data_IF_841890777186
#
_entry.id   IF_841890777186
#
_cell.length_a   1.000
_cell.length_b   1.000
_cell.length_c   1.000
_cell.angle_alpha   90.00
_cell.angle_beta   90.00
_cell.angle_gamma   90.00
#
_symmetry.space_group_name_H-M   'P 1'
#
loop_
_entity.id
_entity.type
_entity.pdbx_description
1 polymer ?
#
# COMPACT_ATOMS: atom_id res chain seq x y z
N UNK A 1 16.04 24.62 78.17
CA UNK A 1 17.53 24.60 76.82
C UNK A 1 17.06 23.60 75.83
N UNK A 2 16.19 23.28 74.74
CA UNK A 2 15.27 22.32 73.90
C UNK A 2 16.73 21.92 73.20
N UNK A 3 16.65 20.88 73.07
CA UNK A 3 17.35 19.62 71.92
C UNK A 3 17.12 20.12 70.41
N UNK A 4 18.19 19.53 70.23
CA UNK A 4 18.76 19.74 68.78
C UNK A 4 18.43 18.29 68.11
N UNK A 5 17.36 17.78 67.55
CA UNK A 5 17.16 16.51 66.58
C UNK A 5 17.86 16.77 65.21
N UNK A 6 18.65 15.93 64.75
CA UNK A 6 19.25 15.90 63.46
C UNK A 6 18.49 14.62 63.05
N UNK A 7 17.66 15.12 62.04
CA UNK A 7 16.86 13.94 60.98
C UNK A 7 18.02 14.05 59.65
N UNK A 8 18.30 12.43 60.29
CA UNK A 8 19.46 12.08 58.64
C UNK A 8 18.06 10.81 58.31
N UNK A 9 17.75 11.32 56.87
CA UNK A 9 17.16 10.40 56.10
C UNK A 9 18.18 9.89 55.25
N UNK A 10 18.62 8.73 56.05
CA UNK A 10 19.42 7.61 54.89
C UNK A 10 18.64 7.01 53.42
N UNK A 11 18.48 7.36 52.55
CA UNK A 11 18.06 6.85 51.10
C UNK A 11 18.80 5.56 51.93
N UNK A 12 18.62 4.40 51.70
CA UNK A 12 19.33 2.92 51.70
C UNK A 12 19.48 2.69 50.53
N UNK A 13 20.39 2.84 50.05
CA UNK A 13 21.66 2.14 48.60
C UNK A 13 20.47 0.88 48.31
N UNK A 14 19.95 -0.35 49.08
CA UNK A 14 19.09 -1.26 49.06
C UNK A 14 17.81 -1.30 48.11
N UNK A 15 17.48 0.01 48.95
CA UNK A 15 16.32 0.65 47.86
C UNK A 15 15.70 1.15 46.70
N UNK A 16 17.24 1.55 46.52
CA UNK A 16 17.44 2.55 45.36
C UNK A 16 18.04 1.00 43.90
N UNK A 17 18.52 0.12 44.62
CA UNK A 17 18.75 -1.14 43.70
C UNK A 17 17.71 -2.09 43.43
N UNK A 18 16.84 -1.84 44.68
CA UNK A 18 15.29 -3.23 44.39
C UNK A 18 14.66 -2.13 43.59
N UNK A 19 14.52 -0.78 43.21
CA UNK A 19 13.59 -0.34 42.47
C UNK A 19 14.60 -0.09 41.12
N UNK A 20 15.56 -0.19 40.96
CA UNK A 20 16.45 -0.57 39.55
C UNK A 20 16.65 -1.85 38.90
N UNK A 21 16.38 -2.55 39.70
CA UNK A 21 16.22 -4.19 39.29
C UNK A 21 15.03 -4.27 38.98
N UNK A 22 13.88 -3.63 39.76
CA UNK A 22 12.60 -3.50 39.22
C UNK A 22 12.50 -3.03 37.78
N UNK A 23 12.70 -1.79 37.74
CA UNK A 23 12.30 -1.19 36.54
C UNK A 23 13.34 -1.89 35.49
N UNK A 24 14.37 -2.14 35.27
CA UNK A 24 15.13 -3.20 34.76
C UNK A 24 14.38 -4.53 34.33
N UNK A 25 13.81 -5.05 35.36
CA UNK A 25 12.82 -6.58 34.86
C UNK A 25 11.49 -6.14 34.01
N UNK A 26 10.80 -4.93 34.34
CA UNK A 26 9.86 -4.06 33.92
C UNK A 26 10.09 -3.59 32.53
N UNK A 27 11.33 -3.23 32.26
CA UNK A 27 12.02 -3.12 30.92
C UNK A 27 12.34 -4.19 30.03
N UNK A 28 12.75 -5.17 31.11
CA UNK A 28 12.92 -6.76 29.89
C UNK A 28 11.28 -7.28 30.13
N UNK A 29 10.78 -7.10 30.46
CA UNK A 29 9.19 -7.68 30.78
C UNK A 29 8.65 -6.63 29.39
N UNK A 30 9.29 -5.29 28.72
CA UNK A 30 8.85 -5.16 27.49
C UNK A 30 9.66 -5.03 26.62
N UNK A 31 10.45 -5.93 26.82
CA UNK A 31 11.21 -6.14 25.57
C UNK A 31 10.02 -6.66 24.93
N UNK A 32 9.26 -6.34 24.39
CA UNK A 32 8.35 -6.81 23.44
C UNK A 32 9.10 -8.40 22.74
N UNK A 33 8.86 -9.62 22.26
CA UNK A 33 9.53 -10.53 21.42
C UNK A 33 8.93 -9.79 20.04
N UNK A 34 10.31 -10.11 19.37
CA UNK A 34 10.56 -9.40 17.44
C UNK A 34 8.98 -9.77 17.56
N UNK A 35 8.11 -8.74 17.46
CA UNK A 35 6.42 -9.07 16.50
C UNK A 35 7.01 -8.26 15.14
N UNK A 36 6.83 -9.72 14.30
CA UNK A 36 6.57 -9.30 12.92
C UNK A 36 5.58 -8.42 12.75
N UNK A 37 5.68 -7.03 13.07
CA UNK A 37 4.62 -6.34 12.48
C UNK A 37 4.94 -5.80 11.06
N UNK A 38 3.93 -7.14 10.65
CA UNK A 38 3.79 -7.34 9.02
C UNK A 38 3.17 -6.02 8.27
N UNK A 39 3.30 -4.85 8.01
CA UNK A 39 2.28 -4.57 7.04
C UNK A 39 1.37 -4.90 6.17
N UNK A 40 -0.30 -4.84 6.52
CA UNK A 40 -0.88 -5.08 5.46
C UNK A 40 -0.48 -5.92 3.98
N UNK A 41 0.53 -4.95 3.45
CA UNK A 41 1.07 -4.80 2.17
C UNK A 41 1.82 -5.81 1.96
N UNK A 42 2.22 -6.40 3.03
CA UNK A 42 3.85 -6.97 2.97
C UNK A 42 3.56 -8.16 1.91
N UNK A 43 2.52 -8.85 1.71
CA UNK A 43 1.96 -9.87 1.34
C UNK A 43 1.54 -9.57 0.09
N UNK A 44 1.79 -8.30 -0.39
CA UNK A 44 0.88 -7.78 -1.71
C UNK A 44 1.70 -8.37 -2.85
N UNK A 45 2.67 -8.24 -3.25
CA UNK A 45 3.55 -8.63 -4.11
C UNK A 45 4.16 -9.93 -3.86
N UNK A 46 3.55 -10.80 -3.13
CA UNK A 46 3.50 -12.26 -3.00
C UNK A 46 2.36 -12.76 -3.35
N UNK A 47 0.70 -12.32 -3.48
CA UNK A 47 -0.28 -12.23 -3.95
C UNK A 47 -0.23 -12.49 -5.85
N UNK A 48 0.36 -10.90 -5.59
CA UNK A 48 0.64 -10.62 -7.21
C UNK A 48 1.41 -11.67 -7.97
N UNK A 49 2.26 -12.18 -7.55
CA UNK A 49 3.16 -13.84 -7.80
C UNK A 49 1.98 -15.01 -8.55
N UNK A 50 1.09 -14.92 -7.43
CA UNK A 50 0.15 -16.32 -7.83
C UNK A 50 -0.54 -15.77 -8.51
N UNK A 51 -0.82 -14.46 -8.45
CA UNK A 51 -2.24 -13.73 -9.40
C UNK A 51 -1.69 -13.55 -10.99
N UNK A 52 -0.28 -13.57 -11.58
CA UNK A 52 0.28 -13.87 -12.55
C UNK A 52 0.41 -14.86 -12.87
N UNK A 53 0.45 -15.98 -12.64
CA UNK A 53 0.84 -17.78 -12.66
C UNK A 53 -0.88 -18.13 -13.32
N UNK A 54 -1.97 -17.15 -12.75
CA UNK A 54 -2.90 -17.65 -13.26
C UNK A 54 -3.48 -16.72 -14.63
N UNK A 55 -3.48 -15.40 -14.64
CA UNK A 55 -3.30 -14.46 -15.65
C UNK A 55 -2.43 -15.13 -16.64
N UNK A 56 -1.61 -14.69 -16.19
CA UNK A 56 0.02 -15.11 -17.55
C UNK A 56 0.20 -16.47 -17.88
N UNK A 57 -0.49 -17.35 -17.36
CA UNK A 57 -0.12 -18.72 -17.57
C UNK A 57 -0.18 -19.03 -19.11
N UNK A 58 1.29 -19.73 -19.64
CA UNK A 58 1.89 -19.64 -20.87
C UNK A 58 2.39 -18.37 -21.80
N UNK A 59 2.64 -17.53 -21.06
CA UNK A 59 3.05 -16.13 -21.28
C UNK A 59 4.52 -16.24 -21.05
N UNK A 60 5.42 -15.65 -21.73
CA UNK A 60 7.02 -15.99 -21.57
C UNK A 60 7.27 -14.64 -19.93
N UNK A 61 8.22 -15.70 -19.25
CA UNK A 61 8.97 -14.79 -18.15
C UNK A 61 9.30 -13.02 -18.49
N UNK A 62 8.68 -12.06 -17.60
CA UNK A 62 8.98 -11.14 -17.84
C UNK A 62 10.57 -10.91 -17.12
N UNK A 63 11.23 -9.96 -17.93
CA UNK A 63 13.27 -10.00 -17.49
C UNK A 63 13.01 -8.17 -16.96
N UNK A 64 13.10 -8.05 -15.89
CA UNK A 64 13.42 -6.38 -15.93
C UNK A 64 13.98 -6.18 -15.12
N UNK A 65 15.01 -5.35 -15.21
CA UNK A 65 16.61 -4.58 -14.31
C UNK A 65 15.69 -3.02 -13.97
N UNK A 66 16.78 -2.41 -12.91
CA UNK A 66 16.54 -1.19 -12.44
C UNK A 66 17.59 -0.59 -12.76
N UNK A 67 17.18 0.83 -12.98
CA UNK A 67 18.36 1.92 -12.90
C UNK A 67 18.92 2.30 -11.54
N UNK A 68 19.46 3.23 -10.91
CA UNK A 68 19.50 3.78 -9.70
C UNK A 68 18.64 4.57 -9.15
N UNK A 69 17.57 4.01 -8.32
CA UNK A 69 16.44 5.20 -8.11
C UNK A 69 17.10 5.86 -6.40
N UNK A 70 17.16 6.77 -6.96
CA UNK A 70 18.49 8.38 -6.02
C UNK A 70 17.59 9.31 -5.13
N UNK A 71 17.50 9.67 -4.23
CA UNK A 71 16.85 10.68 -3.20
C UNK A 71 16.92 12.36 -3.77
N UNK A 72 16.02 12.82 -4.94
CA UNK A 72 16.44 14.03 -5.46
C UNK A 72 15.67 15.24 -4.89
N UNK A 73 15.34 14.97 -2.86
CA UNK A 73 15.24 15.69 -2.67
C UNK A 73 16.06 16.60 -1.79
N UNK A 74 17.64 16.17 -1.70
CA UNK A 74 18.61 16.20 -1.35
C UNK A 74 18.58 16.04 0.27
N UNK A 75 18.01 15.47 0.96
CA UNK A 75 17.73 15.16 2.50
C UNK A 75 18.14 14.10 2.95
N UNK A 76 18.73 13.25 1.99
CA UNK A 76 19.83 11.64 2.22
C UNK A 76 21.48 12.47 2.64
N UNK A 77 21.62 13.89 2.12
CA UNK A 77 22.82 14.17 2.73
C UNK A 77 23.00 14.51 3.76
N UNK A 78 23.92 14.17 4.67
CA UNK A 78 24.62 14.53 5.65
C UNK A 78 24.24 15.62 6.34
N UNK A 79 24.41 17.03 5.50
CA UNK A 79 24.08 18.26 5.97
C UNK A 79 22.84 18.05 6.43
N UNK A 80 21.86 17.47 5.52
CA UNK A 80 20.29 17.53 6.07
C UNK A 80 19.88 16.90 7.54
N UNK A 81 21.19 15.64 8.25
CA UNK A 81 20.96 14.77 9.01
C UNK A 81 20.53 13.21 8.31
N UNK A 82 20.84 13.18 7.19
CA UNK A 82 20.37 11.79 6.64
C UNK A 82 18.95 11.39 6.94
N UNK A 83 18.05 12.23 6.83
CA UNK A 83 16.29 12.21 7.08
C UNK A 83 15.83 10.64 6.44
N UNK A 84 16.40 10.59 5.02
CA UNK A 84 16.16 9.56 4.02
C UNK A 84 17.05 8.27 3.74
N UNK A 85 16.81 7.46 3.25
CA UNK A 85 17.97 6.50 1.89
C UNK A 85 17.80 7.92 1.41
N UNK A 86 19.44 7.47 0.77
CA UNK A 86 20.01 8.50 -0.56
C UNK A 86 19.43 7.44 -1.55
N UNK A 87 19.39 6.20 -1.31
CA UNK A 87 19.17 5.29 -2.67
C UNK A 87 18.38 4.13 -2.20
N UNK A 88 17.02 3.93 -2.26
CA UNK A 88 16.55 3.00 -2.65
C UNK A 88 16.20 1.95 -3.53
N UNK A 89 17.53 1.60 -4.18
CA UNK A 89 17.95 0.50 -5.59
C UNK A 89 17.15 -0.92 -5.41
N UNK A 90 18.07 -1.24 -4.08
CA UNK A 90 17.59 -2.33 -3.41
C UNK A 90 16.78 -2.65 -3.11
N UNK A 91 16.02 -1.77 -2.39
CA UNK A 91 14.18 -1.96 -1.70
C UNK A 91 13.68 -2.34 -3.04
N UNK A 92 14.15 -1.56 -4.16
CA UNK A 92 12.94 -1.99 -5.84
C UNK A 92 13.65 -3.19 -6.03
N UNK A 93 14.84 -3.92 -5.94
CA UNK A 93 15.30 -4.90 -6.67
C UNK A 93 14.87 -6.09 -5.24
N UNK A 94 14.90 -5.92 -4.49
CA UNK A 94 13.99 -6.83 -3.24
C UNK A 94 12.58 -6.92 -3.39
N UNK A 95 11.77 -6.01 -4.02
CA UNK A 95 10.28 -5.71 -4.65
C UNK A 95 10.09 -6.30 -5.79
N UNK A 96 10.69 -6.09 -6.53
CA UNK A 96 10.85 -6.82 -7.77
C UNK A 96 10.61 -8.56 -7.78
N UNK A 97 11.94 -8.82 -6.93
CA UNK A 97 12.72 -10.02 -6.44
C UNK A 97 11.24 -10.76 -5.89
N UNK A 98 10.54 -10.39 -4.94
CA UNK A 98 9.43 -10.90 -4.34
C UNK A 98 8.15 -11.41 -5.00
N UNK A 99 7.96 -10.87 -6.44
CA UNK A 99 6.72 -11.05 -7.46
C UNK A 99 6.92 -12.76 -7.67
N UNK A 100 8.36 -13.21 -7.55
CA UNK A 100 8.17 -14.42 -8.21
C UNK A 100 8.55 -14.93 -9.43
N UNK A 101 8.42 -16.17 -9.97
CA UNK A 101 8.99 -16.83 -11.17
C UNK A 101 8.57 -15.94 -12.39
N UNK A 102 7.14 -15.49 -12.58
CA UNK A 102 7.04 -14.72 -14.04
C UNK A 102 7.60 -13.36 -14.23
N UNK A 103 8.50 -12.75 -12.89
CA UNK A 103 8.97 -11.41 -13.19
C UNK A 103 10.37 -11.59 -11.88
N UNK A 104 11.62 -11.83 -13.43
CA UNK A 104 12.75 -12.22 -13.04
C UNK A 104 13.67 -11.02 -13.21
N UNK A 105 14.05 -11.04 -12.06
CA UNK A 105 14.88 -9.58 -12.03
C UNK A 105 16.71 -9.77 -12.40
N UNK A 106 17.00 -9.17 -13.27
CA UNK A 106 18.70 -9.52 -14.30
C UNK A 106 19.05 -8.15 -13.21
N UNK A 107 20.44 -8.53 -12.35
CA UNK A 107 21.07 -7.50 -11.85
C UNK A 107 21.82 -6.99 -13.03
N UNK A 108 22.51 -5.77 -12.89
CA UNK A 108 23.49 -5.47 -14.11
C UNK A 108 24.59 -5.12 -13.09
N UNK A 109 25.62 -5.60 -13.89
CA UNK A 109 27.12 -5.51 -13.00
C UNK A 109 27.78 -4.96 -14.21
N UNK A 110 28.26 -3.76 -14.69
CA UNK A 110 29.18 -3.53 -15.85
C UNK A 110 30.46 -4.01 -15.72
N UNK A 111 30.78 -3.75 -14.59
CA UNK A 111 32.79 -3.81 -13.88
C UNK A 111 32.79 -5.03 -14.15
N UNK A 112 31.60 -6.05 -13.47
CA UNK A 112 31.39 -7.80 -13.05
C UNK A 112 31.66 -8.39 -14.82
N UNK A 113 30.53 -8.08 -15.56
CA UNK A 113 30.74 -8.08 -17.08
C UNK A 113 31.45 -7.96 -17.97
N UNK A 114 33.13 -7.01 -17.40
CA UNK A 114 33.31 -6.79 -18.12
C UNK A 114 34.64 -7.35 -18.04
N UNK A 115 34.78 -7.72 -16.57
CA UNK A 115 36.11 -8.36 -15.57
C UNK A 115 36.38 -9.74 -16.08
N UNK A 116 35.19 -10.30 -16.26
CA UNK A 116 34.66 -11.68 -16.83
C UNK A 116 34.58 -11.78 -18.13
N UNK A 117 34.26 -10.97 -18.76
CA UNK A 117 34.80 -10.72 -20.55
C UNK A 117 36.17 -11.38 -20.67
N UNK A 118 36.90 -9.98 -20.31
CA UNK A 118 38.63 -10.51 -19.71
C UNK A 118 39.02 -11.69 -19.41
N UNK A 119 38.21 -12.77 -18.42
CA UNK A 119 38.39 -13.61 -18.41
C UNK A 119 38.62 -15.39 -19.37
N UNK A 120 37.41 -14.45 -20.12
CA UNK A 120 37.29 -15.69 -21.30
C UNK A 120 35.98 -16.65 -20.96
N UNK A 121 34.91 -16.14 -20.22
CA UNK A 121 34.08 -16.31 -20.02
C UNK A 121 32.99 -16.31 -21.08
N UNK A 122 32.13 -17.20 -21.38
CA UNK A 122 30.94 -17.57 -22.66
C UNK A 122 30.05 -17.09 -22.03
N UNK A 123 29.47 -16.22 -21.93
CA UNK A 123 28.06 -15.97 -20.89
C UNK A 123 26.94 -16.35 -21.64
N UNK A 124 25.85 -16.49 -20.97
CA UNK A 124 24.36 -16.77 -21.11
C UNK A 124 24.59 -15.38 -20.34
N UNK A 125 24.15 -13.95 -21.39
CA UNK A 125 23.55 -13.32 -20.72
C UNK A 125 22.17 -13.39 -20.68
N UNK A 126 21.18 -12.96 -20.10
CA UNK A 126 19.55 -12.89 -20.23
C UNK A 126 19.77 -10.90 -20.40
N UNK A 127 19.31 -10.62 -21.58
CA UNK A 127 18.66 -9.07 -21.72
C UNK A 127 17.30 -9.58 -21.05
N UNK A 128 17.10 -8.05 -20.38
CA UNK A 128 16.18 -7.53 -19.86
C UNK A 128 15.22 -7.25 -21.07
N UNK A 129 13.40 -7.43 -20.81
CA UNK A 129 12.39 -6.71 -21.68
C UNK A 129 12.23 -5.54 -21.17
N UNK A 130 12.53 -4.91 -20.16
CA UNK A 130 11.93 -3.61 -19.22
C UNK A 130 13.23 -3.22 -18.05
N UNK A 131 12.97 -1.98 -18.24
CA UNK A 131 14.07 -1.14 -16.83
C UNK A 131 13.39 0.10 -16.00
N UNK A 132 13.22 -0.51 -15.18
CA UNK A 132 12.56 0.66 -14.42
C UNK A 132 13.39 1.74 -13.76
N UNK A 133 12.93 2.61 -13.32
CA UNK A 133 13.84 4.16 -13.65
C UNK A 133 13.16 4.78 -12.45
N UNK A 134 13.55 5.81 -11.96
CA UNK A 134 12.64 6.88 -11.07
C UNK A 134 13.64 7.56 -9.48
N UNK A 135 12.89 8.21 -9.26
CA UNK A 135 13.49 8.81 -8.08
C UNK A 135 12.51 9.11 -6.63
N UNK A 136 12.90 9.58 -5.64
CA UNK A 136 12.54 10.35 -4.44
C UNK A 136 12.06 11.54 -4.77
N UNK A 137 10.99 11.75 -5.38
CA UNK A 137 10.79 13.15 -5.73
C UNK A 137 10.53 14.17 -4.67
N UNK A 138 9.65 14.22 -3.80
CA UNK A 138 8.85 14.90 -2.98
C UNK A 138 9.14 14.24 -1.59
N UNK A 139 9.28 15.18 -0.38
CA UNK A 139 9.48 15.34 1.07
C UNK A 139 8.90 16.52 1.73
N UNK A 140 7.93 16.16 2.41
CA UNK A 140 7.28 17.76 3.21
C UNK A 140 7.22 16.94 4.64
N UNK A 141 8.15 18.26 5.56
CA UNK A 141 7.79 17.62 6.90
C UNK A 141 6.59 19.02 7.46
N UNK A 142 5.25 18.59 7.58
CA UNK A 142 5.52 19.46 8.30
C UNK A 142 5.10 19.20 9.84
N UNK A 143 6.24 20.10 10.49
CA UNK A 143 5.69 20.23 11.93
C UNK A 143 4.27 21.09 12.22
N UNK A 144 3.28 20.25 13.01
CA UNK A 144 1.86 20.81 13.51
C UNK A 144 2.30 21.41 14.94
N UNK A 145 2.68 22.56 14.71
CA UNK A 145 3.31 23.08 16.64
C UNK A 145 2.70 24.32 16.27
N UNK A 146 1.79 25.01 17.25
CA UNK A 146 0.97 25.75 17.75
C UNK A 146 -0.23 25.93 17.14
N UNK A 147 -1.38 25.95 17.84
CA UNK A 147 -2.72 26.25 17.46
C UNK A 147 -3.92 25.79 17.75
N UNK A 148 -4.15 25.57 18.95
CA UNK A 148 -5.43 25.62 20.27
C UNK A 148 -4.79 25.37 21.08
N UNK A 149 -4.95 27.06 21.70
CA UNK A 149 -5.35 27.42 23.08
C UNK A 149 -6.55 27.45 23.46
N UNK A 150 -6.86 26.35 23.36
CA UNK A 150 -7.73 26.46 24.53
C UNK A 150 -7.67 26.99 25.98
N UNK A 151 -7.46 28.42 25.77
CA UNK A 151 -7.04 28.65 27.41
C UNK A 151 -8.73 28.54 28.15
N UNK A 152 -9.30 27.74 28.44
CA UNK A 152 -9.89 27.47 29.13
C UNK A 152 -9.37 27.86 30.79
N UNK A 153 -9.20 28.95 31.08
CA UNK A 153 -8.31 29.51 31.97
C UNK A 153 -10.39 29.34 32.87
N UNK A 154 -10.35 28.39 34.08
CA UNK A 154 -11.00 28.38 35.12
C UNK A 154 -10.54 29.18 36.21
N UNK A 155 -11.12 30.57 35.72
CA UNK A 155 -10.96 31.49 37.18
C UNK A 155 -12.08 31.21 38.30
N UNK A 156 -11.29 30.50 39.26
CA UNK A 156 -11.81 29.94 40.51
C UNK A 156 -11.05 30.79 41.31
N UNK A 157 -11.27 31.99 41.79
CA UNK A 157 -10.46 32.83 42.50
C UNK A 157 -11.02 34.44 43.57
N UNK A 158 -11.98 34.15 44.05
CA UNK A 158 -12.61 35.00 45.30
C UNK A 158 -11.06 34.87 46.22
N UNK A 159 -10.34 35.81 46.53
CA UNK A 159 -9.37 36.54 47.34
C UNK A 159 -8.16 35.54 47.40
N UNK A 160 -7.23 36.95 47.59
CA UNK A 160 -5.88 36.69 47.37
C UNK A 160 -4.71 35.74 47.69
N UNK A 161 -4.40 35.08 46.86
CA UNK A 161 -3.31 34.11 46.76
C UNK A 161 -3.04 33.19 45.22
N UNK A 162 -2.29 33.56 44.41
CA UNK A 162 -2.46 33.31 42.98
C UNK A 162 -1.13 32.42 43.06
N UNK A 163 -1.08 30.93 43.12
CA UNK A 163 -0.07 29.91 42.46
C UNK A 163 -0.55 29.21 41.97
N UNK A 164 -0.52 29.25 40.51
CA UNK A 164 -0.56 28.83 38.95
C UNK A 164 0.25 27.37 38.97
N UNK A 165 -0.49 26.75 39.07
CA UNK A 165 0.24 25.23 39.03
C UNK A 165 -0.42 24.60 37.45
N UNK A 166 0.02 24.87 36.41
CA UNK A 166 -0.45 24.18 35.13
C UNK A 166 0.31 23.27 34.68
N UNK A 167 -0.17 22.26 33.98
CA UNK A 167 0.64 21.30 33.42
C UNK A 167 -0.10 21.24 31.57
N UNK A 168 1.10 21.99 31.29
CA UNK A 168 1.16 21.79 29.99
C UNK A 168 1.05 20.33 28.87
N UNK A 169 0.16 19.90 28.76
CA UNK A 169 -0.03 18.57 27.48
C UNK A 169 0.12 19.55 26.12
N UNK A 170 1.76 20.03 25.86
CA UNK A 170 1.41 20.03 24.15
C UNK A 170 1.70 18.63 23.46
N UNK A 171 0.56 18.32 22.60
CA UNK A 171 -0.32 17.75 21.64
C UNK A 171 0.17 18.35 20.17
N UNK A 172 1.66 18.08 19.86
CA UNK A 172 2.34 18.61 18.17
C UNK A 172 2.14 17.30 18.04
N UNK A 173 1.52 17.22 16.53
CA UNK A 173 1.82 16.16 15.83
C UNK A 173 2.27 16.81 14.35
N UNK A 174 3.39 15.61 13.99
CA UNK A 174 4.73 15.92 13.20
C UNK A 174 4.02 15.01 12.04
N UNK A 175 3.91 15.72 11.06
CA UNK A 175 3.24 15.47 9.47
C UNK A 175 4.35 15.27 8.35
N UNK A 176 4.59 13.82 8.00
CA UNK A 176 5.75 13.80 6.78
C UNK A 176 5.06 13.08 5.83
N UNK A 177 5.27 13.56 4.35
CA UNK A 177 4.83 13.45 3.22
C UNK A 177 6.14 12.84 2.22
N UNK A 178 5.96 11.94 1.63
CA UNK A 178 7.32 11.47 0.61
C UNK A 178 6.57 10.86 -0.35
N UNK A 179 6.99 11.21 -1.53
CA UNK A 179 6.32 11.03 -3.06
C UNK A 179 7.75 9.75 -3.30
N UNK A 180 7.06 9.21 -4.45
CA UNK A 180 8.20 8.30 -5.18
C UNK A 180 7.56 7.87 -6.43
N UNK A 181 8.07 8.13 -7.79
CA UNK A 181 7.94 8.23 -8.84
C UNK A 181 8.53 6.77 -9.75
N UNK A 182 8.40 6.20 -9.98
CA UNK A 182 8.82 4.90 -11.16
C UNK A 182 8.12 5.15 -12.12
N UNK A 183 8.91 4.81 -13.60
CA UNK A 183 8.36 4.76 -14.48
C UNK A 183 9.26 3.55 -15.62
N UNK A 184 8.66 2.92 -16.09
CA UNK A 184 9.09 1.89 -17.32
C UNK A 184 9.27 2.18 -18.26
N UNK A 185 10.66 1.66 -18.84
CA UNK A 185 11.60 1.84 -20.16
C UNK A 185 11.41 0.53 -20.72
N UNK A 186 11.53 0.52 -21.92
CA UNK A 186 11.39 -0.34 -23.08
C UNK A 186 13.07 -0.75 -23.15
N UNK A 187 13.71 -1.73 -22.41
CA UNK A 187 14.73 -2.00 -22.73
C UNK A 187 15.54 -2.01 -24.32
N UNK A 188 14.95 -2.84 -25.07
CA UNK A 188 15.06 -2.79 -26.77
C UNK A 188 15.04 -1.06 -27.26
N UNK A 189 14.17 -0.07 -27.03
CA UNK A 189 14.11 0.83 -27.75
C UNK A 189 14.50 2.21 -26.88
N UNK A 190 14.97 1.98 -25.62
CA UNK A 190 14.73 2.34 -24.71
C UNK A 190 14.32 3.96 -24.58
N UNK A 191 13.08 3.66 -24.93
CA UNK A 191 12.14 4.49 -24.66
C UNK A 191 10.96 4.04 -23.54
N UNK A 192 10.69 5.25 -22.89
CA UNK A 192 9.26 5.06 -22.05
C UNK A 192 8.17 4.48 -22.59
N UNK A 193 7.43 3.40 -21.44
CA UNK A 193 6.02 3.01 -22.03
C UNK A 193 4.93 3.60 -21.88
N UNK A 194 4.30 4.68 -22.76
CA UNK A 194 3.47 5.20 -22.05
C UNK A 194 2.43 5.06 -21.41
N UNK A 195 2.00 5.67 -20.25
CA UNK A 195 1.23 5.30 -19.42
C UNK A 195 1.25 4.40 -17.82
N UNK A 196 2.30 3.64 -18.24
CA UNK A 196 2.97 2.96 -17.12
C UNK A 196 3.90 3.52 -16.52
N UNK A 197 3.29 4.11 -15.26
CA UNK A 197 3.66 4.75 -14.29
C UNK A 197 3.42 4.44 -12.62
N UNK A 198 4.27 4.71 -12.23
CA UNK A 198 3.42 4.82 -10.85
C UNK A 198 4.14 5.52 -10.17
N UNK A 199 3.21 6.67 -9.67
CA UNK A 199 3.01 8.01 -9.23
C UNK A 199 2.96 7.91 -7.06
N UNK A 200 3.51 7.56 -6.15
CA UNK A 200 2.76 7.24 -4.97
C UNK A 200 3.15 8.20 -3.53
N UNK A 201 2.77 8.29 -2.96
CA UNK A 201 2.70 9.55 -1.75
C UNK A 201 2.20 8.75 -0.15
N UNK A 202 3.23 8.43 0.23
CA UNK A 202 2.64 7.77 1.72
C UNK A 202 3.36 9.45 2.70
N UNK A 203 2.04 9.51 3.65
CA UNK A 203 1.58 10.29 4.50
C UNK A 203 1.75 9.72 6.44
N UNK A 204 2.77 10.13 7.07
CA UNK A 204 2.84 9.72 8.02
C UNK A 204 2.50 11.09 9.03
N UNK A 205 1.60 10.43 10.32
CA UNK A 205 1.44 11.29 11.58
C UNK A 205 1.77 10.59 12.38
N UNK A 206 2.42 11.29 13.16
CA UNK A 206 3.12 10.95 14.80
C UNK A 206 2.49 12.23 15.64
N UNK A 207 1.75 11.64 16.69
CA UNK A 207 0.87 12.66 17.01
C UNK A 207 1.74 12.01 18.62
N UNK A 208 2.54 13.23 19.17
CA UNK A 208 3.54 13.50 20.41
C UNK A 208 2.71 13.09 21.68
N UNK A 209 1.38 12.68 22.16
CA UNK A 209 1.22 12.09 23.10
C UNK A 209 0.49 10.32 23.12
N UNK A 210 1.75 10.06 23.63
CA UNK A 210 1.81 8.63 23.77
C UNK A 210 1.78 7.52 22.42
N UNK A 211 2.21 6.95 21.75
CA UNK A 211 2.07 5.64 21.15
C UNK A 211 0.90 5.73 20.24
N UNK A 212 0.73 7.03 19.52
CA UNK A 212 -0.05 6.37 18.44
C UNK A 212 0.55 7.57 16.94
N UNK A 213 0.85 6.74 16.21
CA UNK A 213 1.67 6.88 14.32
C UNK A 213 0.74 6.42 13.39
N UNK A 214 0.04 7.16 12.88
CA UNK A 214 -0.70 6.36 11.88
C UNK A 214 -0.14 6.90 10.07
N UNK A 215 -0.44 5.68 9.49
CA UNK A 215 0.21 5.91 8.29
C UNK A 215 -0.94 5.87 7.12
N UNK A 216 -0.51 6.44 5.90
CA UNK A 216 -1.51 6.72 4.62
C UNK A 216 -0.77 6.44 3.58
N UNK A 217 -1.46 5.74 2.40
CA UNK A 217 -0.90 5.42 1.19
C UNK A 217 -1.99 6.77 0.13
N UNK A 218 -1.47 6.91 -0.60
CA UNK A 218 -1.74 7.59 -2.24
C UNK A 218 -1.52 7.08 -3.18
N UNK A 219 -1.87 6.63 -3.83
CA UNK A 219 -2.15 6.41 -5.71
C UNK A 219 -3.00 6.47 -6.38
N UNK A 220 -3.15 5.76 -7.84
CA UNK A 220 -3.60 5.40 -8.35
C UNK A 220 -5.05 4.40 -7.78
N UNK A 221 -4.75 3.22 -7.27
CA UNK A 221 -5.36 1.91 -7.07
C UNK A 221 -5.23 2.32 -5.76
N UNK A 222 -4.43 3.18 -4.56
CA UNK A 222 -4.27 2.67 -3.29
C UNK A 222 -5.32 3.81 -2.48
N UNK A 223 -6.45 3.03 -1.55
CA UNK A 223 -7.46 3.69 -1.05
C UNK A 223 -7.22 4.46 -0.07
N UNK A 224 -7.37 5.60 0.32
CA UNK A 224 -7.64 6.33 1.74
C UNK A 224 -7.34 5.63 2.62
N UNK A 225 -6.49 4.95 3.54
CA UNK A 225 -6.75 3.95 4.55
C UNK A 225 -5.83 4.90 5.57
N UNK A 226 -6.31 5.21 6.59
CA UNK A 226 -5.53 5.73 8.11
C UNK A 226 -4.89 4.50 8.99
N UNK A 227 -4.10 3.87 8.88
CA UNK A 227 -4.01 2.74 9.23
C UNK A 227 -3.35 2.60 11.39
N UNK A 228 -4.09 2.47 12.38
CA UNK A 228 -3.50 3.18 13.69
C UNK A 228 -2.09 2.37 13.89
N UNK A 229 -1.90 2.65 14.98
CA UNK A 229 -0.60 2.50 15.46
C UNK A 229 -0.16 1.83 15.06
N UNK A 230 0.99 2.46 14.05
CA UNK A 230 2.35 1.49 13.64
C UNK A 230 3.50 2.65 14.26
N UNK A 231 4.26 1.61 15.21
CA UNK A 231 5.29 2.04 15.75
C UNK A 231 6.96 2.08 14.36
N UNK A 232 6.70 2.08 13.11
CA UNK A 232 7.23 1.51 12.52
C UNK A 232 7.85 2.70 11.72
N UNK A 233 9.38 3.09 12.16
CA UNK A 233 9.90 4.80 11.34
C UNK A 233 9.55 5.02 10.08
N UNK A 234 10.23 6.13 9.43
CA UNK A 234 10.23 6.53 8.11
C UNK A 234 10.45 5.50 7.06
N UNK A 235 11.80 4.70 7.74
CA UNK A 235 12.89 3.86 6.68
C UNK A 235 11.37 2.86 6.35
N UNK A 236 10.32 2.14 7.12
CA UNK A 236 9.55 0.94 7.33
C UNK A 236 8.26 1.58 6.24
N UNK A 237 7.87 3.11 5.99
CA UNK A 237 6.72 3.63 5.05
C UNK A 237 7.71 3.16 4.20
N UNK A 238 8.89 4.10 3.47
CA UNK A 238 9.85 3.86 2.37
C UNK A 238 9.42 2.70 1.92
N UNK A 239 9.63 1.93 2.64
CA UNK A 239 10.35 0.06 2.26
C UNK A 239 8.04 -0.43 1.66
N UNK A 240 7.47 0.33 2.50
CA UNK A 240 5.75 0.08 2.29
C UNK A 240 5.42 0.60 0.74
N UNK A 241 6.31 1.74 0.74
CA UNK A 241 6.03 3.15 -0.48
C UNK A 241 6.41 2.03 -1.95
N UNK A 242 7.57 1.88 -1.73
CA UNK A 242 8.18 1.30 -2.40
C UNK A 242 7.74 -0.02 -3.13
N UNK A 243 7.13 -1.21 -2.17
CA UNK A 243 6.69 -2.36 -2.83
C UNK A 243 5.25 -2.48 -2.97
N UNK A 244 4.89 -0.92 -3.34
CA UNK A 244 3.15 -1.19 -3.37
C UNK A 244 3.42 -0.13 -5.18
N UNK A 245 4.31 0.82 -5.26
CA UNK A 245 5.12 1.13 -6.43
C UNK A 245 5.44 0.60 -7.42
N UNK A 246 6.12 -0.75 -6.99
CA UNK A 246 6.40 -1.46 -8.27
C UNK A 246 4.93 -2.61 -8.16
N UNK A 247 4.76 -2.94 -6.90
CA UNK A 247 3.23 -3.40 -7.22
C UNK A 247 2.62 -3.08 -8.73
N UNK A 248 2.22 -1.73 -8.34
CA UNK A 248 1.51 -0.53 -9.20
C UNK A 248 1.77 -0.80 -10.80
N UNK A 249 3.62 -0.29 -11.22
CA UNK A 249 4.05 -0.58 -12.22
C UNK A 249 3.91 -1.96 -12.74
N UNK A 250 4.35 -3.08 -12.25
CA UNK A 250 4.49 -4.09 -13.18
C UNK A 250 2.86 -5.06 -13.10
N UNK A 251 2.07 -4.29 -12.11
CA UNK A 251 0.54 -4.29 -12.86
C UNK A 251 0.06 -3.89 -13.49
N UNK A 252 0.43 -2.28 -13.79
CA UNK A 252 -0.28 -1.45 -15.07
C UNK A 252 1.09 -2.53 -15.99
N UNK A 253 2.06 -2.86 -16.17
CA UNK A 253 2.97 -3.62 -17.15
C UNK A 253 2.14 -4.75 -17.59
N UNK A 254 2.01 -5.53 -16.70
CA UNK A 254 1.22 -6.88 -17.42
C UNK A 254 -0.39 -6.71 -17.51
N UNK A 255 -1.22 -5.56 -17.30
CA UNK A 255 -2.89 -5.19 -17.29
C UNK A 255 -3.33 -6.47 -16.33
N UNK A 256 -3.07 -6.45 -15.64
CA UNK A 256 -3.48 -7.75 -14.10
C UNK A 256 -3.87 -6.83 -13.04
N UNK A 257 -5.00 -7.19 -12.48
CA UNK A 257 -5.87 -6.68 -11.30
C UNK A 257 -4.89 -6.83 -9.87
N UNK A 258 -3.78 -5.99 -10.12
CA UNK A 258 -2.89 -5.65 -8.92
C UNK A 258 -3.39 -5.38 -7.60
N UNK A 259 -4.80 -4.05 -8.19
CA UNK A 259 -5.41 -3.75 -6.71
C UNK A 259 -6.41 -4.63 -5.99
N UNK A 260 -6.43 -6.23 -6.18
CA UNK A 260 -7.08 -7.56 -5.68
C UNK A 260 -6.27 -7.51 -4.71
N UNK A 261 -4.80 -7.29 -5.02
CA UNK A 261 -3.37 -8.24 -3.60
C UNK A 261 -3.58 -7.35 -1.99
N UNK A 262 -4.07 -5.69 -2.41
CA UNK A 262 -3.66 -4.82 -1.37
C UNK A 262 -5.31 -4.76 -0.83
N UNK A 263 -5.57 -4.55 0.65
CA UNK A 263 -6.95 -4.04 1.58
C UNK A 263 -7.00 -2.78 0.92
N UNK A 264 -8.46 -2.80 0.04
CA UNK A 264 -9.39 -1.69 0.31
C UNK A 264 -8.52 -0.88 -1.40
N UNK A 265 -8.10 -1.51 -1.96
CA UNK A 265 -8.06 -1.53 -3.62
C UNK A 265 -9.10 -1.06 -3.95
N UNK A 266 -8.66 -0.16 -5.17
CA UNK A 266 -9.34 0.67 -5.72
C UNK A 266 -8.97 0.33 -7.49
N UNK A 267 -9.98 0.10 -8.25
CA UNK A 267 -9.59 -0.45 -9.54
C UNK A 267 -8.57 0.50 -10.24
N UNK A 268 -7.59 0.52 -11.15
CA UNK A 268 -7.20 1.44 -11.78
C UNK A 268 -7.40 1.60 -12.81
N UNK A 269 -7.66 3.14 -13.37
CA UNK A 269 -8.44 3.28 -14.40
C UNK A 269 -7.59 3.18 -15.73
N UNK A 270 -6.60 3.25 -15.69
CA UNK A 270 -5.19 2.71 -16.47
C UNK A 270 -5.35 1.06 -17.23
N UNK A 271 -4.91 0.44 -15.93
CA UNK A 271 -5.26 -1.29 -16.23
C UNK A 271 -6.88 -1.48 -16.98
N UNK A 272 -8.13 -0.74 -16.48
CA UNK A 272 -9.27 -1.12 -17.23
C UNK A 272 -8.97 -0.43 -18.41
N UNK A 273 -9.01 0.68 -19.03
CA UNK A 273 -8.94 1.48 -20.42
C UNK A 273 -7.52 0.45 -21.04
N UNK A 274 -6.83 0.07 -21.06
CA UNK A 274 -5.97 -1.06 -21.58
C UNK A 274 -6.60 -1.90 -21.99
N UNK A 275 -7.33 -3.00 -20.82
CA UNK A 275 -7.79 -3.84 -21.51
C UNK A 275 -9.04 -3.92 -22.15
N UNK A 276 -9.82 -2.35 -21.81
CA UNK A 276 -10.81 -2.35 -22.47
C UNK A 276 -10.35 -2.03 -24.09
N UNK A 277 -9.68 -1.30 -24.32
CA UNK A 277 -9.17 -0.82 -25.40
C UNK A 277 -8.66 -2.04 -26.24
N UNK A 278 -7.73 -3.11 -25.83
CA UNK A 278 -7.69 -4.49 -26.24
C UNK A 278 -8.65 -5.55 -26.36
N UNK A 279 -9.73 -5.41 -25.62
CA UNK A 279 -11.09 -6.05 -25.71
C UNK A 279 -11.86 -5.82 -26.89
N UNK A 280 -12.06 -4.53 -27.24
CA UNK A 280 -12.69 -3.94 -28.14
C UNK A 280 -12.18 -3.74 -29.56
N UNK A 281 -11.03 -3.85 -29.67
CA UNK A 281 -10.16 -4.00 -30.93
C UNK A 281 -10.19 -5.56 -31.60
N UNK A 282 -10.40 -6.83 -30.72
CA UNK A 282 -10.59 -7.92 -30.98
C UNK A 282 -11.50 -8.37 -32.03
N UNK A 283 -11.45 -9.13 -32.96
CA UNK A 283 -12.49 -9.87 -33.63
C UNK A 283 -13.26 -10.32 -33.03
N UNK A 284 -14.37 -10.72 -33.49
CA UNK A 284 -15.54 -11.72 -32.37
C UNK A 284 -14.68 -13.14 -32.49
N UNK A 285 -14.00 -13.48 -33.07
CA UNK A 285 -13.43 -15.28 -32.60
C UNK A 285 -12.52 -15.38 -31.44
N UNK A 286 -11.38 -14.06 -31.68
CA UNK A 286 -10.44 -13.53 -31.07
C UNK A 286 -11.16 -13.07 -29.68
N UNK A 287 -12.35 -12.78 -29.34
CA UNK A 287 -13.14 -12.26 -28.32
C UNK A 287 -13.71 -13.13 -27.32
N UNK A 288 -14.57 -13.87 -28.54
CA UNK A 288 -15.12 -16.03 -27.88
C UNK A 288 -13.66 -16.27 -27.32
N UNK A 289 -12.67 -16.46 -28.39
CA UNK A 289 -11.18 -16.87 -27.37
C UNK A 289 -10.50 -16.96 -26.24
N UNK A 290 -10.89 -15.51 -26.27
CA UNK A 290 -10.16 -14.62 -24.50
C UNK A 290 -11.80 -15.17 -23.74
N UNK A 291 -12.37 -15.01 -23.79
CA UNK A 291 -13.79 -15.69 -22.79
C UNK A 291 -14.15 -16.93 -22.67
N UNK A 292 -13.78 -18.10 -23.33
CA UNK A 292 -13.12 -19.05 -23.01
C UNK A 292 -12.00 -19.19 -22.61
N UNK A 293 -10.65 -19.00 -22.72
CA UNK A 293 -9.66 -18.83 -21.87
C UNK A 293 -9.94 -18.09 -20.20
N UNK A 294 -10.72 -17.37 -20.34
CA UNK A 294 -11.56 -17.16 -18.60
C UNK A 294 -12.13 -18.16 -18.56
N UNK A 295 -13.10 -18.34 -18.85
CA UNK A 295 -13.85 -19.58 -18.13
C UNK A 295 -13.33 -20.79 -17.69
N UNK A 296 -11.94 -20.92 -18.66
CA UNK A 296 -10.89 -22.15 -18.09
C UNK A 296 -10.04 -21.37 -16.77
N UNK A 297 -10.16 -20.41 -16.29
CA UNK A 297 -9.63 -19.85 -15.17
C UNK A 297 -10.68 -20.01 -14.03
N UNK A 298 -11.85 -19.38 -14.45
CA UNK A 298 -13.14 -20.11 -13.79
C UNK A 298 -13.11 -21.66 -13.13
N UNK A 299 -12.24 -22.55 -13.42
CA UNK A 299 -12.08 -23.84 -13.37
C UNK A 299 -13.59 -24.80 -14.15
N UNK A 300 -13.96 -23.87 -15.39
CA UNK A 300 -14.99 -24.69 -16.19
C UNK A 300 -13.96 -25.49 -17.40
N UNK A 301 -14.88 -26.95 -17.54
CA UNK A 301 -14.00 -27.57 -19.07
C UNK A 301 -14.18 -26.86 -20.02
N UNK A 302 -13.58 -25.75 -20.79
CA UNK A 302 -13.91 -25.50 -21.88
C UNK A 302 -13.06 -25.35 -22.69
N UNK A 303 -12.95 -26.00 -23.92
CA UNK A 303 -12.00 -25.85 -24.93
C UNK A 303 -11.96 -24.53 -26.07
N UNK A 304 -10.77 -24.04 -26.10
CA UNK A 304 -10.71 -22.68 -26.54
C UNK A 304 -10.71 -22.91 -28.29
N UNK A 305 -12.21 -22.71 -28.75
CA UNK A 305 -12.40 -23.05 -29.83
C UNK A 305 -12.77 -21.94 -31.06
N UNK A 306 -12.73 -21.13 -30.08
CA UNK A 306 -13.10 -19.52 -30.93
C UNK A 306 -14.66 -19.47 -31.52
N UNK A 307 -15.75 -20.31 -30.78
CA UNK A 307 -16.83 -20.70 -31.79
C UNK A 307 -17.67 -20.37 -30.35
N UNK A 308 -18.89 -19.95 -30.23
CA UNK A 308 -19.69 -19.89 -29.68
C UNK A 308 -20.95 -20.82 -29.65
N UNK A 309 -20.11 -21.89 -29.16
CA UNK A 309 -20.41 -23.60 -28.70
C UNK A 309 -21.10 -23.63 -27.58
N UNK A 310 -22.04 -24.78 -27.73
CA UNK A 310 -23.16 -25.15 -26.26
C UNK A 310 -22.23 -25.20 -25.30
N UNK A 311 -20.99 -25.68 -24.89
CA UNK A 311 -20.34 -25.90 -23.84
C UNK A 311 -19.88 -24.35 -23.43
N UNK A 312 -19.62 -23.15 -24.45
CA UNK A 312 -19.08 -22.30 -23.81
C UNK A 312 -20.41 -21.70 -23.08
N UNK A 313 -21.85 -21.69 -23.89
CA UNK A 313 -22.77 -21.08 -23.35
C UNK A 313 -23.31 -21.50 -22.20
N UNK A 314 -22.84 -22.90 -21.58
CA UNK A 314 -23.69 -23.33 -20.71
C UNK A 314 -22.69 -22.93 -19.41
N UNK A 315 -21.58 -23.25 -19.74
CA UNK A 315 -20.29 -23.07 -19.02
C UNK A 315 -20.14 -20.67 -18.51
N UNK A 316 -20.92 -20.10 -19.64
CA UNK A 316 -20.84 -18.84 -19.06
C UNK A 316 -22.26 -18.71 -18.19
N UNK A 317 -23.66 -19.23 -18.48
CA UNK A 317 -24.49 -19.49 -18.33
C UNK A 317 -24.25 -19.49 -16.58
N UNK A 318 -23.45 -20.64 -16.04
CA UNK A 318 -23.05 -21.10 -14.73
C UNK A 318 -21.82 -19.87 -14.13
N UNK A 319 -20.98 -19.27 -15.09
CA UNK A 319 -20.51 -18.58 -13.92
C UNK A 319 -21.06 -17.33 -13.69
N UNK A 320 -21.97 -16.70 -14.66
CA UNK A 320 -22.94 -15.66 -14.62
C UNK A 320 -24.01 -15.45 -13.14
N UNK A 321 -24.77 -16.95 -12.94
CA UNK A 321 -25.73 -17.47 -12.26
C UNK A 321 -25.24 -17.67 -10.80
N UNK A 322 -23.79 -17.80 -10.63
CA UNK A 322 -23.16 -18.52 -9.31
C UNK A 322 -22.36 -17.06 -8.89
N UNK A 323 -21.84 -16.30 -9.80
CA UNK A 323 -21.05 -15.48 -9.26
C UNK A 323 -21.29 -13.91 -9.44
N UNK A 324 -22.11 -13.54 -10.45
CA UNK A 324 -22.46 -12.21 -10.87
C UNK A 324 -24.25 -11.96 -11.56
N UNK A 325 -24.91 -13.01 -10.10
CA UNK A 325 -26.57 -12.82 -10.45
C UNK A 325 -27.41 -11.05 -10.70
N UNK A 326 -26.47 -10.49 -10.01
CA UNK A 326 -26.48 -9.11 -9.64
C UNK A 326 -26.81 -8.20 -10.99
N UNK A 327 -26.21 -8.69 -12.08
CA UNK A 327 -25.44 -8.20 -13.44
C UNK A 327 -26.94 -8.93 -14.25
N UNK A 328 -27.17 -9.71 -13.88
CA UNK A 328 -28.84 -9.97 -14.89
C UNK A 328 -27.90 -10.96 -16.43
N UNK A 329 -28.92 -10.52 -17.04
CA UNK A 329 -28.28 -10.75 -18.43
C UNK A 329 -27.50 -10.17 -19.39
N UNK A 330 -26.20 -10.57 -19.27
CA UNK A 330 -24.99 -9.63 -20.03
C UNK A 330 -24.54 -10.29 -21.21
N UNK A 331 -23.95 -9.31 -22.34
CA UNK A 331 -23.61 -9.49 -23.44
C UNK A 331 -22.39 -9.47 -23.31
N UNK A 332 -21.42 -10.98 -22.90
CA UNK A 332 -19.80 -10.92 -23.16
C UNK A 332 -18.87 -10.65 -24.24
N UNK A 333 -19.73 -10.18 -25.00
CA UNK A 333 -19.11 -10.09 -26.63
C UNK A 333 -18.72 -8.40 -26.40
N UNK A 334 -19.51 -7.92 -25.37
CA UNK A 334 -19.54 -6.57 -25.27
C UNK A 334 -18.38 -6.45 -23.92
N UNK A 335 -17.82 -4.51 -23.69
CA UNK A 335 -17.40 -4.57 -22.70
C UNK A 335 -17.77 -4.96 -20.92
N UNK A 336 -19.22 -4.32 -21.27
CA UNK A 336 -19.67 -4.70 -19.68
C UNK A 336 -20.18 -6.00 -19.37
N UNK A 337 -20.37 -7.35 -20.38
CA UNK A 337 -20.01 -8.23 -20.17
C UNK A 337 -18.55 -8.73 -19.61
N UNK A 338 -17.59 -8.69 -20.57
CA UNK A 338 -16.49 -8.54 -20.30
C UNK A 338 -15.27 -8.54 -18.96
N UNK A 339 -15.78 -7.36 -18.89
CA UNK A 339 -14.96 -6.80 -17.98
C UNK A 339 -15.38 -7.59 -16.27
N UNK A 340 -16.40 -7.72 -16.01
CA UNK A 340 -16.68 -8.68 -14.57
C UNK A 340 -15.43 -9.94 -14.33
N UNK A 341 -16.09 -10.79 -16.15
CA UNK A 341 -15.25 -12.13 -16.06
C UNK A 341 -13.77 -11.84 -15.95
N UNK A 342 -13.17 -10.86 -16.26
CA UNK A 342 -11.90 -10.75 -16.58
C UNK A 342 -11.36 -10.00 -15.26
N UNK A 343 -12.03 -9.02 -14.28
CA UNK A 343 -11.05 -8.71 -13.08
C UNK A 343 -11.77 -9.02 -11.97
N UNK A 344 -12.18 -10.50 -12.31
CA UNK A 344 -12.76 -11.06 -10.79
C UNK A 344 -12.78 -12.39 -10.74
N UNK A 345 -11.66 -13.24 -11.76
CA UNK A 345 -11.02 -14.41 -11.73
C UNK A 345 -10.93 -14.70 -10.72
N UNK A 346 -11.50 -15.92 -9.41
CA UNK A 346 -11.29 -16.81 -8.34
C UNK A 346 -10.07 -16.65 -7.94
N UNK A 347 -9.22 -16.19 -6.96
CA UNK A 347 -7.79 -16.40 -6.29
C UNK A 347 -7.98 -17.29 -5.14
N UNK A 348 -6.53 -17.72 -4.84
CA UNK A 348 -6.43 -18.51 -3.71
C UNK A 348 -6.45 -18.38 -2.16
N UNK A 349 -6.59 -16.88 -2.02
CA UNK A 349 -6.30 -15.68 -0.96
C UNK A 349 -7.67 -15.42 -0.59
N UNK A 350 -8.55 -15.20 -1.66
CA UNK A 350 -10.43 -14.45 -1.78
C UNK A 350 -10.70 -15.77 -0.96
N UNK A 351 -11.65 -15.33 0.17
CA UNK A 351 -12.90 -16.23 0.53
C UNK A 351 -13.44 -17.10 -0.28
N UNK A 352 -13.67 -18.39 -0.28
CA UNK A 352 -14.24 -18.82 -1.15
C UNK A 352 -15.75 -18.18 -1.23
N UNK A 353 -15.99 -17.55 -2.75
CA UNK A 353 -17.12 -16.46 -2.18
C UNK A 353 -18.65 -17.41 -1.73
N UNK A 354 -18.93 -17.10 -0.50
CA UNK A 354 -20.71 -16.79 0.13
C UNK A 354 -20.40 -14.46 -0.46
N UNK A 355 -20.19 -14.48 -1.74
CA UNK A 355 -20.84 -12.82 -1.91
C UNK A 355 -20.94 -12.39 -2.90
N UNK A 356 -22.42 -12.51 -3.27
CA UNK A 356 -22.84 -11.61 -4.33
C UNK A 356 -23.56 -10.47 -3.50
N UNK A 357 -22.97 -9.90 -2.60
CA UNK A 357 -22.92 -8.57 -1.73
C UNK A 357 -22.64 -7.52 -1.27
N UNK A 358 -21.29 -7.40 -2.43
CA UNK A 358 -20.31 -6.56 -2.21
C UNK A 358 -20.69 -4.41 -2.79
N UNK A 359 -21.80 -4.91 -3.40
CA UNK A 359 -22.18 -3.67 -3.70
C UNK A 359 -23.48 -2.76 -2.79
N UNK A 360 -24.24 -3.58 -1.63
CA UNK A 360 -25.12 -2.91 -1.48
C UNK A 360 -24.44 -1.94 -0.23
N UNK A 361 -23.22 -2.04 0.55
CA UNK A 361 -22.71 -1.15 1.49
C UNK A 361 -22.07 -0.24 0.84
N UNK A 362 -22.16 0.49 -0.61
CA UNK A 362 -21.70 1.72 -0.78
C UNK A 362 -22.87 2.75 -0.86
N UNK A 363 -24.05 2.53 0.11
CA UNK A 363 -25.12 3.13 -0.39
C UNK A 363 -26.19 3.36 0.79
N UNK A 364 -25.43 3.28 2.37
CA UNK A 364 -26.16 3.10 3.16
C UNK A 364 -25.31 4.40 4.25
N UNK A 365 -24.57 5.21 3.48
CA UNK A 365 -23.88 6.31 4.30
C UNK A 365 -24.09 7.72 3.92
N UNK A 366 -25.64 7.45 3.79
CA UNK A 366 -26.50 9.05 4.19
C UNK A 366 -27.42 8.84 5.01
N UNK A 367 -26.84 9.50 6.42
CA UNK A 367 -28.39 9.91 7.52
C UNK A 367 -28.52 11.18 7.40
N UNK A 368 -30.04 10.94 6.93
CA UNK A 368 -30.82 12.30 6.58
C UNK A 368 -30.88 13.40 7.85
N UNK A 369 -30.02 14.37 7.94
CA UNK A 369 -30.54 14.81 9.40
C UNK A 369 -31.67 15.97 9.06
N UNK A 370 -32.74 15.54 9.19
CA UNK A 370 -33.82 15.99 9.53
C UNK A 370 -34.19 16.55 10.95
N UNK A 371 -34.13 17.96 11.30
CA UNK A 371 -34.76 18.68 12.07
C UNK A 371 -33.99 20.30 12.16
N UNK A 372 -35.14 20.93 11.00
CA UNK A 372 -35.43 21.75 11.41
C UNK A 372 -36.33 22.55 12.48
N UNK A 373 -35.92 23.06 13.02
CA UNK A 373 -36.67 23.82 14.86
C UNK A 373 -37.14 25.09 14.47
N UNK A 374 -38.67 25.12 13.88
CA UNK A 374 -39.34 26.19 14.04
C UNK A 374 -39.11 27.04 15.51
N UNK A 375 -39.73 28.18 15.70
CA UNK A 375 -39.52 28.55 17.15
C UNK A 375 -40.88 28.55 17.77
N UNK A 376 -40.89 28.41 19.19
CA UNK A 376 -41.89 28.59 20.07
C UNK A 376 -42.36 29.56 20.56
N UNK A 377 -43.40 30.00 19.89
CA UNK A 377 -44.06 31.30 21.11
C UNK A 377 -44.60 31.26 22.28
N UNK A 378 -44.51 32.11 22.92
CA UNK A 378 -44.48 32.35 24.27
C UNK A 378 -46.28 32.30 24.62
N UNK A 379 -46.56 31.12 26.00
CA UNK A 379 -47.71 31.75 26.48
C UNK A 379 -47.37 32.55 27.55
N UNK A 380 -48.75 33.39 27.28
CA UNK A 380 -48.80 34.16 28.89
C UNK A 380 -49.17 33.64 29.91
N UNK A 381 -48.63 33.52 30.87
CA UNK A 381 -49.07 34.59 32.42
C UNK A 381 -47.71 34.69 32.90
#
# INVERSE_FOLDING_TARGET
MLALALLGGCATTQNALDDATKLMAERDAEKLLPVTNLSPYSMALGRFGSMLDVYKDGDPIIYMQTRSILDATNLSSPLAGAEIPGDITEMVRTAVNRIGARVVYVPYHPDYLVAQAQLGAKFGVTMPDFLITGALTEFDRAISGAGRVNSAGIEFGGGNGKLTLGADVKRSAIFSALALDLNLVSFSTQQMVPRIQSSNVVKVLNFSSEDNASLGFYGDAFGFKMEGKYLQGRHSAIRTLVDLSVLELVGKATNTPYWRCIPGGMPDPVVIENMRAAYTGLTPELKLGLIQVMLRKYGEPVQVTQKYDEATKTALQKVYSERFADKGEVDVMQWSGFEPLFFNVPMSWEPRSANANANANAATAIVPVSGAAQPAAKAGT
#
